data_IF_103519482641
#
_entry.id   IF_103519482641
#
_cell.length_a   1.000
_cell.length_b   1.000
_cell.length_c   1.000
_cell.angle_alpha   90.00
_cell.angle_beta   90.00
_cell.angle_gamma   90.00
#
_symmetry.space_group_name_H-M   'P 1'
#
loop_
_entity.id
_entity.type
_entity.pdbx_description
1 polymer ?
#
# COMPACT_ATOMS: atom_id res chain seq x y z
N UNK A 1 -14.63 14.21 -3.32
CA UNK A 1 -14.03 12.50 -2.27
C UNK A 1 -13.82 12.49 -1.22
N UNK A 2 -14.30 11.28 -0.64
CA UNK A 2 -14.23 11.33 0.84
C UNK A 2 -12.62 10.49 0.62
N UNK A 3 -11.77 10.81 1.86
CA UNK A 3 -10.77 10.45 2.15
C UNK A 3 -10.74 9.19 2.98
N UNK A 4 -12.31 8.28 2.83
CA UNK A 4 -12.45 7.58 4.02
C UNK A 4 -13.06 6.13 3.09
N UNK A 5 -12.80 4.98 3.09
CA UNK A 5 -13.40 3.93 2.90
C UNK A 5 -14.09 3.38 3.80
N UNK A 6 -15.34 2.33 2.78
CA UNK A 6 -16.01 1.17 4.01
C UNK A 6 -17.64 2.10 4.18
N UNK A 7 -18.10 1.15 4.56
CA UNK A 7 -19.32 1.68 5.35
C UNK A 7 -19.43 1.47 7.00
N UNK A 8 -19.50 -0.47 7.33
CA UNK A 8 -19.56 -0.92 8.30
C UNK A 8 -18.31 -0.84 9.18
N UNK A 9 -17.22 -0.85 8.55
CA UNK A 9 -15.92 -0.64 9.17
C UNK A 9 -15.46 0.33 8.00
N UNK A 10 -14.61 1.38 8.92
CA UNK A 10 -14.10 2.67 8.13
C UNK A 10 -12.92 2.95 7.71
N UNK A 11 -12.34 3.21 6.86
CA UNK A 11 -10.43 3.74 6.99
C UNK A 11 -10.41 5.00 6.51
N UNK A 12 -9.94 5.88 7.23
CA UNK A 12 -9.86 7.22 7.01
C UNK A 12 -8.26 7.75 6.66
N UNK A 13 -7.89 7.78 5.63
CA UNK A 13 -6.16 8.37 5.33
C UNK A 13 -5.98 9.90 5.71
N UNK A 14 -5.09 10.13 6.42
CA UNK A 14 -4.78 11.83 6.07
C UNK A 14 -3.09 12.03 6.25
N UNK A 15 -2.71 13.11 6.13
CA UNK A 15 -1.38 14.02 6.07
C UNK A 15 -1.34 13.95 4.95
N UNK A 16 0.26 14.85 4.43
CA UNK A 16 0.79 15.37 3.65
C UNK A 16 2.19 14.70 3.25
N UNK A 17 2.77 14.03 2.04
CA UNK A 17 4.25 13.62 2.00
C UNK A 17 5.28 14.71 2.96
N UNK A 18 4.80 15.62 3.09
CA UNK A 18 5.89 16.68 3.24
C UNK A 18 5.79 18.14 4.66
N UNK A 19 3.99 17.11 5.18
CA UNK A 19 4.04 17.06 6.87
C UNK A 19 4.23 16.42 7.65
N UNK A 20 4.01 17.34 9.10
CA UNK A 20 4.67 16.11 9.52
C UNK A 20 4.58 14.66 10.34
N UNK A 21 3.75 14.42 9.78
CA UNK A 21 2.99 12.70 9.39
C UNK A 21 1.98 12.35 8.38
N UNK A 22 2.02 10.82 8.14
CA UNK A 22 0.68 10.43 7.65
C UNK A 22 0.28 9.83 8.49
N UNK A 23 -1.10 9.37 8.04
CA UNK A 23 -2.10 7.89 9.11
C UNK A 23 -3.32 7.52 8.88
N UNK A 24 -3.73 6.75 9.26
CA UNK A 24 -5.06 6.33 9.08
C UNK A 24 -5.69 5.85 10.56
N UNK A 25 -6.96 6.39 10.36
CA UNK A 25 -8.13 6.23 11.74
C UNK A 25 -9.05 4.72 11.19
N UNK A 26 -8.93 4.05 11.78
CA UNK A 26 -10.02 2.81 11.16
C UNK A 26 -10.69 2.88 12.54
N UNK A 27 -12.39 3.38 12.05
CA UNK A 27 -13.57 3.18 12.96
C UNK A 27 -14.56 1.78 12.72
N UNK A 28 -15.47 1.28 13.33
CA UNK A 28 -16.51 0.30 13.71
C UNK A 28 -15.49 -1.03 13.46
N UNK A 29 -14.05 -1.26 13.67
CA UNK A 29 -13.88 -2.57 13.94
C UNK A 29 -14.47 -3.20 15.61
N UNK A 30 -14.45 -4.15 15.46
CA UNK A 30 -15.26 -5.19 16.63
C UNK A 30 -14.01 -4.92 17.63
N UNK A 31 -14.52 -4.77 19.16
CA UNK A 31 -14.03 -4.82 20.21
C UNK A 31 -12.81 -6.16 20.53
N UNK A 32 -11.81 -6.32 20.85
CA UNK A 32 -11.48 -7.89 21.00
C UNK A 32 -10.28 -8.35 19.50
N UNK A 33 -10.36 -7.44 18.50
CA UNK A 33 -9.30 -8.13 17.10
C UNK A 33 -8.17 -7.77 18.01
N UNK A 34 -7.35 -8.91 17.33
CA UNK A 34 -5.89 -8.67 18.17
C UNK A 34 -5.06 -7.60 16.62
N UNK A 35 -4.23 -7.00 17.55
CA UNK A 35 -3.65 -5.88 17.10
C UNK A 35 -2.41 -6.56 16.37
N UNK A 36 -1.91 -7.02 16.02
CA UNK A 36 -0.27 -7.82 15.92
C UNK A 36 0.77 -6.60 15.05
N UNK A 37 1.21 -6.07 16.04
CA UNK A 37 2.38 -4.83 15.97
C UNK A 37 3.95 -5.59 14.88
N UNK A 38 3.90 -7.12 15.84
CA UNK A 38 5.02 -7.59 15.12
C UNK A 38 4.57 -7.55 13.82
N UNK A 39 3.62 -8.43 13.30
CA UNK A 39 2.85 -8.72 11.89
C UNK A 39 2.70 -7.60 11.03
N UNK A 40 2.25 -6.54 11.60
CA UNK A 40 2.47 -4.71 11.37
C UNK A 40 3.86 -4.51 10.58
N UNK A 41 4.90 -4.76 11.27
CA UNK A 41 6.20 -4.24 11.28
C UNK A 41 6.99 -4.37 9.85
N UNK A 42 6.23 -6.30 9.71
CA UNK A 42 6.95 -7.21 8.63
C UNK A 42 6.00 -6.54 7.42
N UNK A 43 4.70 -6.29 7.58
CA UNK A 43 4.20 -5.71 5.89
C UNK A 43 4.81 -4.21 5.85
N UNK A 44 5.17 -3.10 7.18
CA UNK A 44 5.85 -2.36 6.28
C UNK A 44 6.79 -2.38 5.98
N UNK A 45 8.01 -3.41 6.66
CA UNK A 45 8.97 -3.72 6.00
C UNK A 45 9.33 -4.09 4.71
N UNK A 46 8.35 -4.57 3.64
CA UNK A 46 7.78 -5.03 2.56
C UNK A 46 8.04 -4.10 1.61
N UNK A 47 7.12 -2.48 2.38
CA UNK A 47 6.86 -1.38 1.67
C UNK A 47 8.04 -0.55 1.50
N UNK A 48 8.78 -0.90 2.26
CA UNK A 48 10.50 -0.10 2.33
C UNK A 48 11.41 -0.39 0.87
N UNK A 49 11.59 0.75 0.75
CA UNK A 49 12.75 0.79 -0.69
C UNK A 49 13.96 -0.19 -1.01
N UNK A 50 14.13 -1.39 -1.27
CA UNK A 50 15.03 -2.04 -1.58
C UNK A 50 15.76 -2.31 -2.69
N UNK A 51 17.24 -2.24 -2.70
CA UNK A 51 17.83 -2.46 -3.97
C UNK A 51 17.74 -1.61 -4.87
N UNK A 52 18.39 -1.68 -6.37
CA UNK A 52 18.61 -1.11 -7.27
C UNK A 52 17.20 -0.39 -7.97
N UNK A 53 16.37 -0.99 -7.55
CA UNK A 53 14.81 -1.12 -8.23
C UNK A 53 13.63 -0.43 -7.83
N UNK A 54 14.01 0.47 -6.58
CA UNK A 54 13.52 0.91 -5.77
C UNK A 54 14.25 2.60 -5.54
N UNK A 55 13.21 3.49 -5.29
CA UNK A 55 13.53 4.92 -4.70
C UNK A 55 14.55 4.92 -3.81
N UNK A 56 15.36 5.70 -3.41
CA UNK A 56 16.96 5.71 -2.84
C UNK A 56 16.01 6.85 -1.94
N UNK A 57 15.05 7.14 -1.71
CA UNK A 57 13.89 7.33 -0.26
C UNK A 57 14.22 6.45 0.88
N UNK A 58 15.09 6.49 1.77
CA UNK A 58 14.57 5.65 3.17
C UNK A 58 14.16 6.06 4.23
N UNK A 59 13.24 5.72 5.06
CA UNK A 59 12.50 6.67 6.16
C UNK A 59 11.90 4.72 6.54
N UNK A 60 12.02 5.08 7.88
CA UNK A 60 12.04 4.34 9.02
C UNK A 60 10.67 3.53 9.37
N UNK A 61 9.58 4.07 9.13
CA UNK A 61 7.71 4.04 8.34
C UNK A 61 7.48 3.38 10.00
N UNK A 62 8.08 4.04 10.90
CA UNK A 62 7.40 3.60 12.59
C UNK A 62 6.17 3.70 12.87
N UNK A 63 5.57 2.82 12.94
CA UNK A 63 3.91 3.19 12.99
C UNK A 63 3.54 3.10 14.48
N UNK A 64 3.01 4.12 15.05
CA UNK A 64 2.75 4.81 16.22
C UNK A 64 1.05 4.61 16.26
N UNK A 65 0.51 3.89 17.46
CA UNK A 65 -0.50 3.77 17.66
C UNK A 65 -0.84 4.84 18.86
N UNK A 66 -1.96 5.67 18.12
CA UNK A 66 -2.41 7.18 19.56
C UNK A 66 -3.83 6.69 20.45
N UNK A 67 -4.64 5.38 19.60
CA UNK A 67 -6.02 5.48 20.16
C UNK A 67 -5.87 4.22 19.74
N UNK A 68 -7.39 3.59 20.53
CA UNK A 68 -8.30 2.61 20.20
C UNK A 68 -7.41 0.90 20.04
N UNK A 69 -6.38 0.75 20.53
CA UNK A 69 -5.86 -0.37 21.31
C UNK A 69 -5.16 -0.33 22.84
N UNK A 70 -5.89 -1.59 23.07
CA UNK A 70 -5.68 -1.98 24.63
C UNK A 70 -4.92 -3.26 25.14
N UNK A 71 -4.13 -3.64 25.56
CA UNK A 71 -3.07 -4.81 25.50
C UNK A 71 -3.47 -5.51 24.19
N UNK A 72 -3.06 -4.76 23.29
CA UNK A 72 -2.63 -5.87 21.88
C UNK A 72 -4.04 -5.98 21.57
N UNK A 73 -5.17 -5.25 21.71
CA UNK A 73 -6.37 -5.52 20.83
C UNK A 73 -7.55 -4.16 20.91
N UNK A 74 -7.95 -4.49 20.12
CA UNK A 74 -8.83 -3.47 19.16
C UNK A 74 -10.26 -2.98 20.61
N UNK A 75 -10.05 -1.62 21.45
CA UNK A 75 -11.15 -1.53 21.91
C UNK A 75 -12.59 -1.19 21.19
N UNK A 76 -12.71 -0.88 20.20
CA UNK A 76 -13.75 -0.57 19.54
C UNK A 76 -14.33 0.82 19.51
N UNK A 77 -13.05 2.05 19.75
CA UNK A 77 -13.28 3.36 19.31
C UNK A 77 -12.69 3.20 18.79
N UNK A 78 -12.53 4.52 18.10
CA UNK A 78 -11.49 4.59 16.83
C UNK A 78 -9.92 4.43 16.92
N UNK A 79 -9.25 3.47 16.32
CA UNK A 79 -8.34 3.54 16.34
C UNK A 79 -7.28 4.16 15.06
N UNK A 80 -6.00 4.71 15.88
CA UNK A 80 -5.55 5.70 15.01
C UNK A 80 -3.79 5.35 14.86
N UNK A 81 -3.31 5.15 13.46
CA UNK A 81 -1.83 4.87 13.49
C UNK A 81 -1.57 6.13 12.45
N UNK A 82 -0.12 6.42 12.91
CA UNK A 82 0.60 7.43 12.74
C UNK A 82 1.99 7.22 12.41
N UNK A 83 2.27 7.84 11.14
CA UNK A 83 3.58 7.61 10.67
C UNK A 83 4.57 8.98 10.71
N UNK A 84 5.60 9.00 11.15
CA UNK A 84 6.46 10.45 11.20
C UNK A 84 6.63 10.60 9.91
N UNK A 85 6.88 12.10 9.32
CA UNK A 85 7.95 12.06 7.90
C UNK A 85 9.14 12.84 8.26
N UNK A 86 10.19 11.70 8.56
CA UNK A 86 11.60 11.96 9.28
C UNK A 86 12.54 12.56 8.01
N UNK A 87 12.03 12.43 6.70
CA UNK A 87 13.17 12.77 5.63
C UNK A 87 12.29 13.73 4.83
N UNK A 88 11.75 14.82 5.16
CA UNK A 88 11.17 15.82 4.50
C UNK A 88 12.24 16.74 3.99
N UNK A 89 12.51 16.94 2.61
CA UNK A 89 13.23 18.10 1.79
C UNK A 89 12.21 19.41 0.95
N UNK A 90 11.97 19.91 2.10
CA UNK A 90 10.80 21.14 1.84
C UNK A 90 11.10 22.24 1.43
N UNK A 91 12.31 22.45 1.35
CA UNK A 91 13.04 23.59 0.19
C UNK A 91 13.25 23.49 -1.04
N UNK A 92 13.25 22.15 -1.65
CA UNK A 92 13.36 21.53 -3.01
C UNK A 92 11.90 22.26 -3.54
N UNK A 93 10.79 22.35 -3.28
CA UNK A 93 9.63 22.76 -3.29
C UNK A 93 9.40 24.51 -3.64
N UNK A 94 9.72 25.51 -2.92
CA UNK A 94 9.44 26.87 -2.84
C UNK A 94 9.68 27.59 -3.84
N UNK A 95 10.29 26.91 -4.81
CA UNK A 95 10.25 27.77 -6.39
C UNK A 95 9.84 26.80 -7.44
N UNK A 96 8.61 26.18 -6.94
CA UNK A 96 8.39 25.12 -8.07
C UNK A 96 6.26 24.92 -7.64
N UNK A 97 6.24 26.02 -6.53
CA UNK A 97 5.07 25.31 -5.80
C UNK A 97 3.75 26.01 -6.71
N UNK A 98 3.97 26.82 -7.75
CA UNK A 98 3.03 27.48 -9.00
C UNK A 98 3.11 26.57 -10.11
N UNK A 99 3.96 25.47 -10.01
CA UNK A 99 4.33 24.47 -11.39
C UNK A 99 3.48 23.70 -11.41
N UNK A 100 2.67 23.25 -12.15
CA UNK A 100 1.91 22.07 -11.72
C UNK A 100 2.53 21.00 -13.02
N UNK A 101 3.07 19.91 -12.55
CA UNK A 101 3.98 18.78 -12.81
C UNK A 101 2.83 18.09 -13.80
N UNK A 102 3.08 17.70 -15.28
CA UNK A 102 2.27 16.89 -15.73
C UNK A 102 2.21 15.57 -15.51
N UNK A 103 3.51 14.80 -15.00
CA UNK A 103 3.00 13.24 -14.19
C UNK A 103 2.39 13.37 -12.81
N UNK A 104 2.13 14.19 -12.10
CA UNK A 104 1.67 13.96 -10.67
C UNK A 104 -0.24 14.84 -10.87
N UNK A 105 -0.89 14.45 -9.86
CA UNK A 105 -2.07 14.94 -9.69
C UNK A 105 -2.44 16.51 -9.06
N UNK A 106 -1.54 17.57 -9.00
CA UNK A 106 -0.93 18.76 -8.88
C UNK A 106 -2.29 19.47 -9.70
N UNK A 107 -2.28 19.64 -10.98
CA UNK A 107 -3.26 20.11 -11.95
C UNK A 107 -5.08 19.76 -11.13
N UNK A 108 -5.20 18.75 -10.79
CA UNK A 108 -6.48 18.37 -10.24
C UNK A 108 -6.30 18.38 -9.15
N UNK A 109 -5.46 18.29 -8.21
CA UNK A 109 -5.63 19.18 -6.84
C UNK A 109 -5.83 20.44 -7.07
N UNK A 110 -5.18 21.33 -7.94
CA UNK A 110 -5.01 22.74 -7.83
C UNK A 110 -6.59 22.99 -7.86
N UNK A 111 -7.52 22.32 -9.08
CA UNK A 111 -9.07 22.54 -9.13
C UNK A 111 -9.91 22.17 -8.31
N UNK A 112 -9.22 21.33 -7.75
CA UNK A 112 -10.47 20.18 -6.62
C UNK A 112 -10.18 21.60 -5.74
N UNK A 113 -9.17 21.31 -5.10
CA UNK A 113 -8.88 22.53 -3.77
C UNK A 113 -8.66 23.61 -3.67
N UNK A 114 -9.13 24.59 -5.44
CA UNK A 114 -8.86 25.93 -5.29
C UNK A 114 -7.30 26.42 -4.89
N UNK A 115 -6.53 25.93 -4.91
CA UNK A 115 -5.05 25.77 -4.95
C UNK A 115 -4.71 26.04 -3.35
N UNK A 116 -5.41 25.43 -2.62
CA UNK A 116 -5.00 25.59 -1.06
C UNK A 116 -4.29 24.44 -0.80
N UNK A 117 -3.65 23.26 -1.57
CA UNK A 117 -3.56 21.74 -1.74
C UNK A 117 -1.84 22.33 -0.76
N UNK A 118 -1.70 21.43 -0.20
CA UNK A 118 -0.18 20.81 -0.10
C UNK A 118 0.66 20.32 -1.26
N UNK A 119 1.60 21.75 -1.95
CA UNK A 119 2.39 21.42 -3.26
C UNK A 119 3.76 20.22 -3.07
N UNK A 120 4.42 20.74 -1.94
CA UNK A 120 5.21 20.05 -1.71
C UNK A 120 5.12 18.35 -1.98
N UNK A 121 5.93 17.98 -3.02
CA UNK A 121 6.60 16.45 -2.66
C UNK A 121 5.03 15.44 -3.14
N UNK A 122 3.70 16.09 -3.88
CA UNK A 122 2.78 16.10 -4.49
C UNK A 122 1.47 15.69 -3.40
N UNK A 123 2.07 16.18 -1.98
CA UNK A 123 1.09 16.39 -0.80
C UNK A 123 0.38 15.20 -0.60
N UNK A 124 -0.96 15.08 -0.32
CA UNK A 124 -2.03 14.01 -0.14
C UNK A 124 -1.81 13.07 -1.32
N UNK A 125 -1.59 13.17 -2.23
CA UNK A 125 -1.51 12.66 -3.52
C UNK A 125 -0.38 11.80 -3.85
N UNK A 126 0.78 11.77 -2.43
CA UNK A 126 1.97 11.08 -2.68
C UNK A 126 2.11 9.69 -2.55
N UNK A 127 2.84 8.97 -2.96
CA UNK A 127 2.84 7.25 -3.08
C UNK A 127 3.05 6.92 -1.27
N UNK A 128 3.56 8.35 -0.67
CA UNK A 128 3.51 8.14 0.75
C UNK A 128 2.29 7.61 1.65
N UNK A 129 1.37 8.08 1.06
CA UNK A 129 -0.24 7.57 1.84
C UNK A 129 -0.33 6.58 2.04
N UNK A 130 0.09 5.26 0.83
CA UNK A 130 0.48 4.65 0.89
C UNK A 130 0.56 3.62 1.85
N UNK A 131 1.71 3.95 3.28
CA UNK A 131 2.01 3.56 4.03
C UNK A 131 0.88 3.67 5.37
N UNK A 132 0.33 4.26 5.68
CA UNK A 132 -0.87 3.89 6.27
C UNK A 132 -2.00 3.60 5.82
N UNK A 133 -2.12 3.13 4.82
CA UNK A 133 -3.12 2.17 4.09
C UNK A 133 -2.50 0.65 4.28
N UNK A 134 -1.17 0.57 3.91
CA UNK A 134 -0.67 -0.92 4.48
C UNK A 134 -0.49 -1.44 5.56
N UNK A 135 -0.32 -0.74 7.37
CA UNK A 135 -0.59 -0.73 8.40
C UNK A 135 -1.63 -1.06 8.85
N UNK A 136 -3.21 0.01 8.40
CA UNK A 136 -4.27 -0.76 8.74
C UNK A 136 -4.73 -1.53 7.87
N UNK A 137 -3.83 -2.01 6.45
CA UNK A 137 -4.08 -3.34 6.11
C UNK A 137 -3.64 -4.39 6.82
N UNK A 138 -2.63 -4.60 7.40
CA UNK A 138 -1.93 -5.21 8.34
C UNK A 138 -2.93 -5.98 9.24
N UNK A 139 -3.60 -5.27 9.71
CA UNK A 139 -4.58 -5.78 11.17
C UNK A 139 -6.02 -6.42 10.28
N UNK A 140 -6.11 -5.61 9.40
CA UNK A 140 -7.42 -6.60 8.15
C UNK A 140 -6.73 -7.78 7.38
N UNK A 141 -5.95 -7.95 7.35
CA UNK A 141 -4.94 -8.96 6.68
C UNK A 141 -4.93 -9.97 8.19
N UNK A 142 -4.47 -9.83 9.04
CA UNK A 142 -4.50 -10.94 10.02
C UNK A 142 -6.09 -11.36 10.80
N UNK A 143 -7.06 -10.30 10.79
CA UNK A 143 -8.42 -10.59 11.34
C UNK A 143 -8.78 -11.85 10.01
N UNK A 144 -8.59 -11.23 9.08
CA UNK A 144 -9.12 -12.50 7.80
C UNK A 144 -8.21 -13.85 7.63
N UNK A 145 -7.10 -13.47 7.99
CA UNK A 145 -6.53 -14.99 8.60
C UNK A 145 -7.19 -16.01 9.55
N UNK A 146 -7.29 -15.71 10.26
CA UNK A 146 -8.24 -16.19 11.31
C UNK A 146 -9.18 -16.36 10.77
N UNK A 147 -9.76 -15.93 9.74
CA UNK A 147 -11.08 -16.48 8.98
C UNK A 147 -10.78 -17.72 8.36
N UNK A 148 -9.76 -17.91 7.61
CA UNK A 148 -9.40 -18.98 6.84
C UNK A 148 -9.24 -18.06 5.39
N UNK A 149 -9.16 -16.97 5.38
CA UNK A 149 -8.58 -16.32 4.20
C UNK A 149 -7.49 -16.08 4.25
N UNK A 150 -7.21 -16.40 2.80
CA UNK A 150 -5.88 -16.03 2.54
C UNK A 150 -5.64 -15.12 1.14
N UNK A 151 -4.71 -13.84 0.76
CA UNK A 151 -4.73 -13.26 0.33
C UNK A 151 -3.10 -13.13 -0.45
N UNK A 152 -3.03 -12.92 -1.62
CA UNK A 152 -1.85 -12.98 -2.17
C UNK A 152 -2.25 -12.46 -3.62
N UNK A 153 -1.07 -11.19 -3.98
CA UNK A 153 -0.63 -10.56 -5.09
C UNK A 153 0.22 -10.55 -5.86
N UNK A 154 0.45 -11.04 -6.79
CA UNK A 154 1.49 -10.77 -7.81
C UNK A 154 1.85 -10.23 -8.81
N UNK A 155 3.08 -9.71 -9.20
CA UNK A 155 3.22 -8.79 -10.55
C UNK A 155 3.21 -9.71 -11.58
N UNK A 156 1.93 -10.08 -12.48
CA UNK A 156 1.44 -10.71 -13.00
C UNK A 156 2.45 -10.65 -14.60
N UNK A 157 2.39 -9.06 -15.20
CA UNK A 157 3.48 -8.53 -15.75
C UNK A 157 4.64 -7.46 -15.56
N UNK A 158 5.50 -7.02 -16.03
CA UNK A 158 6.22 -6.01 -16.25
C UNK A 158 7.22 -6.34 -17.17
N UNK A 159 6.62 -4.71 -17.78
CA UNK A 159 7.47 -4.55 -19.06
C UNK A 159 7.39 -5.20 -20.64
N UNK A 160 6.71 -5.74 -20.66
CA UNK A 160 5.80 -6.70 -21.32
C UNK A 160 6.11 -7.97 -21.38
N UNK A 161 6.86 -8.55 -20.23
CA UNK A 161 7.12 -9.85 -19.86
C UNK A 161 6.29 -10.64 -18.52
N UNK A 162 6.03 -11.39 -19.17
CA UNK A 162 4.89 -12.29 -18.21
C UNK A 162 5.81 -13.12 -17.17
N UNK A 163 4.56 -13.39 -16.28
CA UNK A 163 4.84 -14.14 -14.64
C UNK A 163 4.20 -15.43 -15.46
N UNK A 164 4.21 -16.40 -14.40
CA UNK A 164 4.13 -17.62 -14.52
C UNK A 164 2.22 -17.15 -14.09
N UNK A 165 1.36 -17.63 -14.71
CA UNK A 165 0.01 -17.68 -13.74
C UNK A 165 -0.34 -18.67 -12.48
N UNK A 166 -1.46 -17.97 -11.53
CA UNK A 166 -1.95 -18.75 -10.87
C UNK A 166 -2.38 -20.34 -11.13
N UNK A 167 -1.78 -21.19 -10.35
CA UNK A 167 -2.56 -22.35 -10.49
C UNK A 167 -4.03 -22.84 -10.12
N UNK A 168 -4.58 -23.26 -10.95
CA UNK A 168 -6.24 -24.56 -11.18
C UNK A 168 -6.16 -24.97 -9.93
N UNK A 169 -5.10 -25.45 -9.77
CA UNK A 169 -5.08 -26.66 -8.50
C UNK A 169 -4.91 -26.27 -7.04
N UNK A 170 -5.57 -26.18 -6.42
CA UNK A 170 -5.92 -25.32 -4.89
C UNK A 170 -4.60 -25.39 -4.13
N UNK A 171 -3.81 -26.79 -3.68
CA UNK A 171 -3.18 -27.33 -2.72
C UNK A 171 -2.13 -26.35 -3.72
N UNK A 172 -1.67 -26.58 -5.29
CA UNK A 172 -0.50 -25.94 -5.69
C UNK A 172 -0.92 -24.05 -5.60
N UNK A 173 -1.92 -23.84 -5.52
CA UNK A 173 -2.47 -22.34 -5.63
C UNK A 173 -1.97 -21.87 -3.95
N UNK A 174 -2.38 -22.23 -3.02
CA UNK A 174 -2.02 -22.36 -1.69
C UNK A 174 -0.24 -22.20 -1.15
N UNK A 175 0.42 -23.13 -1.89
CA UNK A 175 1.63 -23.00 -2.08
C UNK A 175 2.73 -21.52 -2.39
N UNK A 176 1.47 -21.25 -3.62
CA UNK A 176 1.98 -19.86 -4.73
C UNK A 176 1.56 -18.67 -4.37
N UNK A 177 0.50 -18.84 -3.15
CA UNK A 177 -0.18 -17.55 -2.13
C UNK A 177 0.96 -17.54 -0.66
N UNK A 178 1.68 -18.62 -0.33
CA UNK A 178 2.54 -18.54 0.95
C UNK A 178 3.75 -18.05 0.06
N UNK A 179 4.31 -18.57 -1.03
CA UNK A 179 5.72 -18.15 -1.32
C UNK A 179 5.57 -16.54 -1.91
N UNK A 180 4.57 -16.28 -2.55
CA UNK A 180 4.28 -14.53 -2.87
C UNK A 180 4.59 -13.90 -1.75
N UNK A 181 3.74 -14.43 -0.51
CA UNK A 181 3.65 -13.71 0.82
C UNK A 181 4.93 -13.53 1.61
N UNK A 182 6.16 -14.11 1.18
CA UNK A 182 7.74 -14.73 1.93
C UNK A 182 8.18 -13.80 0.54
N UNK A 183 7.87 -13.44 -0.48
CA UNK A 183 9.02 -12.83 -1.16
C UNK A 183 9.21 -11.30 -1.06
N UNK A 184 10.52 -11.07 -1.99
CA UNK A 184 10.99 -9.61 -1.60
C UNK A 184 10.47 -8.82 -3.36
N UNK A 185 10.22 -9.21 -4.22
CA UNK A 185 9.53 -9.30 -5.18
C UNK A 185 8.34 -10.00 -5.51
N UNK A 186 6.94 -9.82 -5.02
CA UNK A 186 5.94 -10.98 -5.76
C UNK A 186 6.20 -11.61 -7.19
N UNK A 187 6.68 -12.54 -7.08
CA UNK A 187 6.82 -12.73 -9.10
C UNK A 187 6.86 -14.41 -8.48
N UNK A 188 5.96 -15.61 -9.52
CA UNK A 188 6.33 -16.56 -9.24
C UNK A 188 7.33 -17.33 -9.44
N UNK A 189 7.67 -17.02 -10.62
CA UNK A 189 8.78 -17.43 -12.15
C UNK A 189 10.52 -17.10 -11.31
N UNK A 190 10.79 -17.47 -10.49
CA UNK A 190 12.42 -16.91 -10.39
C UNK A 190 12.98 -15.98 -11.85
N UNK A 191 13.21 -16.86 -12.70
CA UNK A 191 13.75 -16.09 -14.16
C UNK A 191 12.96 -15.06 -14.62
N UNK A 192 11.60 -15.24 -14.58
CA UNK A 192 10.78 -14.21 -14.84
C UNK A 192 11.14 -12.75 -13.82
N UNK A 193 11.12 -12.94 -12.49
CA UNK A 193 11.35 -12.09 -11.52
C UNK A 193 12.67 -11.13 -11.95
N UNK A 194 13.89 -12.27 -11.81
CA UNK A 194 15.33 -11.30 -12.67
C UNK A 194 15.03 -10.68 -14.06
N UNK A 195 14.29 -11.31 -15.27
CA UNK A 195 14.19 -10.51 -16.92
C UNK A 195 13.20 -8.96 -16.02
N UNK A 196 12.39 -8.99 -15.69
CA UNK A 196 11.77 -7.82 -15.45
C UNK A 196 12.42 -6.74 -14.15
N UNK A 197 13.69 -7.36 -13.10
CA UNK A 197 14.43 -6.45 -12.36
C UNK A 197 15.33 -5.68 -13.02
N UNK A 198 15.74 -6.64 -14.28
CA UNK A 198 16.25 -5.71 -15.12
C UNK A 198 16.06 -5.26 -16.42
N UNK A 199 14.69 -5.48 -16.76
CA UNK A 199 13.98 -3.98 -17.11
C UNK A 199 14.10 -2.88 -16.51
N UNK A 200 13.64 -3.03 -15.18
CA UNK A 200 13.43 -2.10 -14.68
C UNK A 200 14.53 -1.44 -14.33
N UNK A 201 15.67 -1.81 -14.06
CA UNK A 201 17.30 -1.44 -13.58
C UNK A 201 17.26 -0.60 -15.16
N UNK A 202 17.19 -1.29 -16.69
CA UNK A 202 17.37 -0.81 -17.42
C UNK A 202 16.60 0.85 -17.94
N UNK A 203 15.36 0.95 -17.59
CA UNK A 203 14.52 1.95 -17.61
C UNK A 203 14.96 3.35 -16.84
N UNK A 204 14.85 2.57 -15.49
CA UNK A 204 16.14 3.66 -14.48
C UNK A 204 17.23 4.22 -14.81
N UNK A 205 18.35 3.80 -15.99
CA UNK A 205 19.24 4.19 -16.50
C UNK A 205 19.01 5.24 -17.27
N UNK A 206 17.96 4.87 -18.38
CA UNK A 206 17.57 5.38 -19.30
C UNK A 206 16.87 7.26 -18.74
N UNK A 207 16.66 7.32 -17.21
CA UNK A 207 15.99 8.16 -16.71
C UNK A 207 13.88 7.86 -16.87
N UNK A 208 13.98 6.90 -16.85
CA UNK A 208 12.11 6.48 -17.29
C UNK A 208 11.61 4.99 -16.78
N UNK A 209 10.43 4.58 -16.89
CA UNK A 209 9.69 3.64 -15.85
C UNK A 209 9.47 2.58 -17.13
N UNK A 210 8.52 2.09 -16.28
CA UNK A 210 8.28 0.80 -16.92
C UNK A 210 6.70 0.34 -16.29
N UNK A 211 5.73 0.00 -17.14
CA UNK A 211 4.26 -0.48 -16.58
C UNK A 211 4.45 -1.60 -15.98
N UNK A 212 3.53 -2.27 -15.19
CA UNK A 212 3.39 -3.86 -14.76
C UNK A 212 1.65 -3.75 -14.52
N UNK A 213 1.34 -5.35 -14.66
CA UNK A 213 -0.54 -5.57 -14.54
C UNK A 213 0.00 -6.10 -12.89
N UNK A 214 -1.13 -6.34 -11.60
CA UNK A 214 -0.95 -6.82 -10.67
C UNK A 214 -2.09 -7.85 -10.57
N UNK A 215 -1.86 -8.97 -10.28
CA UNK A 215 -3.12 -10.10 -10.03
C UNK A 215 -3.24 -10.16 -8.84
N UNK A 216 -4.39 -10.45 -8.50
CA UNK A 216 -4.85 -10.62 -6.95
C UNK A 216 -5.58 -12.07 -6.80
N UNK A 217 -5.37 -12.89 -5.97
CA UNK A 217 -5.96 -14.10 -5.74
C UNK A 217 -6.69 -13.89 -4.18
N UNK A 218 -7.97 -14.07 -3.95
CA UNK A 218 -8.57 -14.57 -2.36
C UNK A 218 -8.88 -15.67 -2.24
N UNK A 219 -8.37 -16.24 -1.11
CA UNK A 219 -9.24 -17.71 -0.89
C UNK A 219 -9.47 -17.65 0.45
N UNK A 220 -10.84 -18.66 0.24
CA UNK A 220 -11.30 -19.35 1.88
C UNK A 220 -12.44 -17.69 2.23
N UNK A 221 -12.75 -17.44 0.95
CA UNK A 221 -14.12 -16.36 1.44
C UNK A 221 -15.58 -17.53 0.84
N UNK A 222 -16.35 -17.03 2.04
CA UNK A 222 -17.71 -17.24 2.12
C UNK A 222 -18.45 -17.91 0.92
N UNK A 223 -19.41 -18.19 -0.13
CA UNK A 223 -20.30 -18.30 -1.08
C UNK A 223 -21.09 -16.62 -0.54
N UNK A 224 -21.32 -16.70 -1.92
CA UNK A 224 -22.19 -15.50 -1.87
C UNK A 224 -21.89 -14.18 -1.21
N UNK A 225 -20.90 -14.04 -0.68
CA UNK A 225 -20.03 -12.90 0.01
C UNK A 225 -20.06 -11.60 -1.49
N UNK A 226 -20.52 -10.49 -1.37
CA UNK A 226 -20.88 -10.06 -2.55
C UNK A 226 -19.77 -8.76 -2.44
N UNK A 227 -19.04 -8.52 -3.02
CA UNK A 227 -18.92 -6.92 -3.53
C UNK A 227 -19.87 -6.42 -4.50
N UNK A 228 -20.65 -5.05 -3.64
CA UNK A 228 -21.44 -4.14 -4.41
C UNK A 228 -20.54 -3.43 -5.83
N UNK A 229 -19.41 -3.56 -5.69
CA UNK A 229 -18.75 -3.03 -6.93
C UNK A 229 -18.30 -3.83 -7.80
N UNK A 230 -18.99 -4.23 -8.94
CA UNK A 230 -18.84 -4.99 -10.11
C UNK A 230 -17.79 -3.74 -10.65
N UNK A 231 -16.48 -3.89 -11.20
CA UNK A 231 -15.82 -3.20 -12.23
C UNK A 231 -16.15 -4.20 -13.26
N UNK A 232 -16.71 -4.50 -14.00
CA UNK A 232 -16.19 -4.60 -15.40
C UNK A 232 -15.62 -3.89 -16.03
N UNK A 233 -13.86 -3.63 -16.00
CA UNK A 233 -13.23 -3.74 -17.06
C UNK A 233 -12.60 -4.47 -18.50
#
# INVERSE_FOLDING_TARGET
MSDTYGKSVTLTIFGESHGPAVGATVTGLAPGVPVDMEFMRGQMEKRRAKGKISTSRTEADAVRVLSGVYRGAATGTALTLVIENTNTRSGDYTKTEELLRPGHADYTAHMKYGGHQDARGGGHFSGRLTAPVVAAGSIFTKLLQTKGVAIATHLAQCAGIDDAPFSGDPARLKEQLDALNAADLAVLDPLRARAMTQAIEAAAVEGDSVGGILETVVLGLPAGLRSEERRVG
#
